data_IF_474214538943
#
_entry.id   IF_474214538943
#
_cell.length_a   1.000
_cell.length_b   1.000
_cell.length_c   1.000
_cell.angle_alpha   90.00
_cell.angle_beta   90.00
_cell.angle_gamma   90.00
#
_symmetry.space_group_name_H-M   'P 1'
#
loop_
_entity.id
_entity.type
_entity.pdbx_description
1 polymer ?
#
# COMPACT_ATOMS: atom_id res chain seq x y z
N UNK A 1 -10.39 12.33 0.40
CA UNK A 1 -11.21 11.18 0.52
C UNK A 1 -10.57 10.62 -0.80
N UNK A 2 -10.63 10.87 -2.00
CA UNK A 2 -10.81 10.32 -3.41
C UNK A 2 -9.10 9.54 -3.10
N UNK A 3 -7.93 9.82 -3.01
CA UNK A 3 -6.70 9.14 -2.83
C UNK A 3 -7.09 8.17 -1.74
N UNK A 4 -7.71 7.93 -0.25
CA UNK A 4 -7.90 6.81 0.55
C UNK A 4 -8.65 5.69 0.04
N UNK A 5 -9.66 5.82 -0.77
CA UNK A 5 -10.79 4.78 -1.75
C UNK A 5 -9.24 4.35 -2.67
N UNK A 6 -9.04 5.27 -3.56
CA UNK A 6 -7.96 4.55 -4.76
C UNK A 6 -7.16 3.59 -4.09
N UNK A 7 -6.52 4.11 -2.82
CA UNK A 7 -5.41 3.42 -2.04
C UNK A 7 -5.76 1.63 -1.23
N UNK A 8 -7.04 1.88 -1.05
CA UNK A 8 -7.84 0.72 -0.65
C UNK A 8 -8.27 -0.04 -1.53
N UNK A 9 -8.21 0.40 -2.33
CA UNK A 9 -8.84 -0.79 -3.72
C UNK A 9 -7.90 -1.32 -4.22
N UNK A 10 -6.68 -0.20 -4.39
CA UNK A 10 -5.30 -0.68 -5.09
C UNK A 10 -4.44 -1.63 -3.95
N UNK A 11 -4.85 -1.64 -2.72
CA UNK A 11 -4.43 -3.07 -1.93
C UNK A 11 -5.01 -4.45 -2.64
N UNK A 12 -5.88 -4.27 -3.41
CA UNK A 12 -6.34 -5.80 -3.84
C UNK A 12 -5.33 -6.19 -5.04
N UNK A 13 -4.64 -5.56 -6.04
CA UNK A 13 -4.35 -6.22 -7.27
C UNK A 13 -2.78 -6.22 -6.63
N UNK A 14 -2.21 -5.34 -5.32
CA UNK A 14 -0.73 -5.39 -4.55
C UNK A 14 -1.32 -6.78 -4.31
N UNK A 15 -1.86 -7.25 -3.63
CA UNK A 15 -2.11 -8.41 -3.06
C UNK A 15 -2.24 -9.61 -3.41
N UNK A 16 -2.83 -9.70 -4.65
CA UNK A 16 -2.59 -11.02 -5.51
C UNK A 16 -1.12 -10.91 -6.42
N UNK A 17 -0.64 -10.18 -6.81
CA UNK A 17 0.58 -10.01 -6.65
C UNK A 17 1.76 -10.06 -6.12
N UNK A 18 1.82 -10.05 -4.84
CA UNK A 18 2.64 -10.74 -3.82
C UNK A 18 2.44 -11.95 -3.65
N UNK A 19 0.88 -12.64 -3.59
CA UNK A 19 0.51 -13.83 -3.67
C UNK A 19 1.30 -14.72 -4.74
N UNK A 20 1.22 -14.04 -5.84
CA UNK A 20 1.67 -14.74 -7.25
C UNK A 20 3.06 -15.02 -7.14
N UNK A 21 4.02 -13.87 -7.26
CA UNK A 21 5.48 -13.99 -6.87
C UNK A 21 5.93 -14.76 -5.97
N UNK A 22 5.39 -14.66 -4.88
CA UNK A 22 5.47 -15.91 -3.70
C UNK A 22 5.97 -16.72 -4.32
N UNK A 23 5.19 -17.12 -5.27
CA UNK A 23 5.09 -18.96 -5.62
C UNK A 23 6.28 -19.41 -6.37
N UNK A 24 7.04 -17.65 -7.33
CA UNK A 24 8.60 -18.25 -7.84
C UNK A 24 9.64 -18.40 -6.49
N UNK A 25 9.49 -17.68 -5.81
CA UNK A 25 10.65 -17.80 -4.26
C UNK A 25 11.14 -19.05 -4.12
N UNK A 26 12.22 -19.43 -3.73
CA UNK A 26 12.70 -20.66 -3.11
C UNK A 26 12.27 -21.32 -2.09
N UNK A 27 12.62 -22.22 -1.59
CA UNK A 27 11.22 -22.64 -0.60
C UNK A 27 11.83 -22.51 0.65
N UNK A 28 13.04 -21.74 1.24
CA UNK A 28 13.95 -21.49 2.62
C UNK A 28 13.12 -20.41 2.64
N UNK A 29 12.94 -19.11 1.51
CA UNK A 29 12.29 -17.74 1.32
C UNK A 29 10.67 -17.94 1.59
N UNK A 30 9.98 -19.00 1.56
CA UNK A 30 8.72 -18.81 1.66
C UNK A 30 8.07 -18.89 3.36
N UNK A 31 8.72 -17.97 4.10
CA UNK A 31 8.42 -17.40 5.52
C UNK A 31 6.92 -16.34 4.88
N UNK A 32 6.30 -15.57 5.94
CA UNK A 32 5.06 -14.81 5.98
C UNK A 32 5.64 -13.79 4.61
N UNK A 33 4.61 -13.34 4.38
CA UNK A 33 4.27 -11.85 3.65
C UNK A 33 4.39 -10.80 4.79
N UNK A 34 4.94 -10.41 4.18
CA UNK A 34 5.00 -8.74 5.38
C UNK A 34 3.75 -8.19 6.20
N UNK A 35 3.16 -8.15 5.40
CA UNK A 35 1.51 -7.42 5.89
C UNK A 35 1.81 -8.61 7.31
N UNK A 36 1.39 -9.65 6.77
CA UNK A 36 1.17 -10.65 8.23
C UNK A 36 2.54 -10.85 9.55
N UNK A 37 3.41 -10.09 9.21
CA UNK A 37 4.84 -10.22 9.58
C UNK A 37 4.60 -9.20 10.88
N UNK A 38 4.50 -7.92 9.49
CA UNK A 38 3.99 -6.15 10.95
C UNK A 38 2.99 -6.66 11.68
N UNK A 39 1.95 -6.78 11.43
CA UNK A 39 0.75 -7.26 12.28
C UNK A 39 0.44 -8.38 13.66
N UNK A 40 1.59 -9.00 13.04
CA UNK A 40 1.98 -10.25 14.15
C UNK A 40 2.90 -9.60 15.33
N UNK A 41 3.97 -8.59 14.31
CA UNK A 41 4.78 -8.31 16.22
C UNK A 41 4.69 -6.59 16.24
N UNK A 42 3.28 -6.04 15.90
CA UNK A 42 3.30 -4.96 16.49
C UNK A 42 1.66 -5.58 17.54
N UNK A 43 1.16 -6.71 17.35
CA UNK A 43 0.53 -7.20 18.47
C UNK A 43 1.32 -7.86 19.41
N UNK A 44 2.43 -8.46 19.34
CA UNK A 44 3.63 -8.56 20.16
C UNK A 44 3.93 -7.47 20.96
N UNK A 45 4.49 -6.47 19.87
CA UNK A 45 4.77 -5.39 20.77
C UNK A 45 3.66 -4.95 22.06
N UNK A 46 2.63 -5.19 21.66
CA UNK A 46 1.58 -4.64 22.20
C UNK A 46 1.04 -5.39 23.62
N UNK A 47 1.76 -6.60 23.60
CA UNK A 47 1.38 -8.05 24.56
C UNK A 47 -0.18 -8.11 24.22
N UNK A 48 -0.76 -8.60 22.98
CA UNK A 48 -1.76 -8.67 22.82
C UNK A 48 -1.69 -10.34 22.15
N UNK A 49 -0.73 -11.03 22.17
CA UNK A 49 -0.11 -11.70 20.98
C UNK A 49 -1.58 -13.30 21.62
N UNK A 50 -1.79 -13.11 22.65
CA UNK A 50 -2.95 -13.94 23.07
C UNK A 50 -4.15 -14.07 22.12
N UNK A 51 -4.08 -13.47 21.00
CA UNK A 51 -5.25 -13.20 20.16
C UNK A 51 -5.23 -14.37 18.80
N UNK A 52 -6.68 -14.81 19.31
CA UNK A 52 -6.57 -16.57 17.89
C UNK A 52 -6.46 -15.87 16.49
N UNK A 53 -5.94 -16.86 15.81
CA UNK A 53 -5.27 -16.49 14.20
C UNK A 53 -6.04 -16.20 13.69
N UNK A 54 -7.69 -16.94 13.50
CA UNK A 54 -7.95 -15.82 12.78
C UNK A 54 -8.43 -14.75 12.85
N UNK A 55 -8.35 -14.21 13.93
CA UNK A 55 -8.58 -12.90 14.30
C UNK A 55 -6.55 -11.91 13.65
N UNK A 56 -5.82 -12.47 13.73
CA UNK A 56 -4.73 -12.36 13.54
C UNK A 56 -4.80 -11.83 11.79
N UNK A 57 -5.25 -13.21 11.68
CA UNK A 57 -5.83 -12.65 9.55
C UNK A 57 -6.44 -11.37 9.76
N UNK A 58 -7.54 -11.04 10.26
CA UNK A 58 -8.94 -10.12 10.17
C UNK A 58 -7.77 -8.97 10.31
N UNK A 59 -7.36 -8.95 11.02
CA UNK A 59 -6.53 -7.65 11.83
C UNK A 59 -5.46 -7.52 10.99
N UNK A 60 -4.73 -8.34 10.39
CA UNK A 60 -3.15 -8.33 9.10
C UNK A 60 -4.30 -7.47 7.78
N UNK A 61 -5.33 -8.18 7.31
CA UNK A 61 -6.14 -8.13 6.32
C UNK A 61 -6.53 -6.45 6.30
N UNK A 62 -7.06 -6.05 7.62
CA UNK A 62 -7.25 -4.61 8.22
C UNK A 62 -6.54 -3.83 8.27
N UNK A 63 -5.57 -3.63 8.76
CA UNK A 63 -4.19 -3.10 9.15
C UNK A 63 -3.60 -2.99 7.60
N UNK A 64 -3.46 -3.91 6.58
CA UNK A 64 -2.68 -3.45 5.29
C UNK A 64 -3.40 -2.60 4.37
N UNK A 65 -5.06 -2.65 4.23
CA UNK A 65 -6.01 -2.10 3.38
C UNK A 65 -6.32 -0.33 4.48
N UNK A 66 -5.90 -0.34 5.70
CA UNK A 66 -6.40 0.94 6.25
C UNK A 66 -4.74 1.27 6.07
N UNK A 67 -3.82 0.76 5.97
CA UNK A 67 -2.59 1.62 5.73
C UNK A 67 -2.15 2.11 4.05
N UNK A 68 -3.12 1.28 3.41
CA UNK A 68 -2.92 1.73 1.59
C UNK A 68 -4.27 2.84 2.11
N UNK A 69 -5.16 2.84 2.12
CA UNK A 69 -5.79 3.91 2.84
C UNK A 69 -5.27 5.62 3.16
N UNK A 70 -4.53 5.39 4.27
CA UNK A 70 -3.90 6.26 4.90
C UNK A 70 -2.77 6.68 4.30
N UNK A 71 -2.29 5.83 3.47
CA UNK A 71 -1.30 6.42 2.12
C UNK A 71 -1.98 6.83 1.00
N UNK A 72 -2.63 6.17 0.76
CA UNK A 72 -3.52 6.71 -0.38
C UNK A 72 -4.15 8.23 -0.53
N UNK A 73 -4.57 8.73 1.02
CA UNK A 73 -5.21 9.56 1.34
C UNK A 73 -3.96 10.55 1.21
N UNK A 74 -2.68 10.73 0.73
CA UNK A 74 -1.58 11.86 0.33
C UNK A 74 -1.60 11.80 -0.62
N UNK A 75 -1.82 10.91 -1.63
CA UNK A 75 -1.58 10.80 -3.03
C UNK A 75 -1.84 12.34 -3.79
N UNK A 76 -2.97 12.79 -3.86
CA UNK A 76 -2.96 14.48 -3.86
C UNK A 76 -1.74 15.10 -4.28
N UNK A 77 -1.16 15.20 -3.23
CA UNK A 77 -0.15 16.24 -2.64
C UNK A 77 0.89 15.70 -4.00
N UNK A 78 1.41 14.64 -4.48
CA UNK A 78 2.00 13.94 -5.36
C UNK A 78 1.13 14.26 -6.71
N UNK A 79 0.33 14.13 -7.24
CA UNK A 79 -0.82 14.41 -8.52
C UNK A 79 -0.08 15.58 -9.01
N UNK A 80 0.31 16.74 -8.31
CA UNK A 80 0.30 17.88 -8.81
C UNK A 80 1.70 18.06 -9.62
N UNK A 81 2.82 17.07 -9.58
CA UNK A 81 3.70 16.87 -10.36
C UNK A 81 3.36 16.65 -11.82
N UNK A 82 4.13 17.71 -12.41
CA UNK A 82 4.18 17.21 -14.36
C UNK A 82 4.73 15.76 -14.55
N UNK A 83 4.29 14.91 -14.11
CA UNK A 83 4.73 13.56 -14.59
C UNK A 83 3.70 12.60 -15.15
N UNK A 84 3.63 11.96 -15.92
CA UNK A 84 2.86 10.70 -16.67
C UNK A 84 2.52 10.14 -15.82
N UNK A 85 1.05 9.71 -15.56
CA UNK A 85 0.16 9.02 -14.22
C UNK A 85 0.40 7.86 -13.49
N UNK A 86 0.92 6.60 -14.74
CA UNK A 86 1.62 5.92 -14.11
C UNK A 86 3.11 6.23 -13.45
N UNK A 87 4.13 6.89 -14.34
CA UNK A 87 5.43 6.67 -13.58
C UNK A 87 5.25 7.41 -12.09
N UNK A 88 4.05 8.67 -11.61
CA UNK A 88 4.11 9.77 -10.90
C UNK A 88 3.55 7.81 -9.85
N UNK A 89 2.35 7.72 -10.33
CA UNK A 89 2.08 6.30 -9.21
C UNK A 89 3.14 5.13 -8.93
N UNK A 90 4.00 4.66 -9.80
CA UNK A 90 5.16 4.01 -9.95
C UNK A 90 6.26 4.73 -8.98
N UNK A 91 6.74 5.98 -8.90
CA UNK A 91 7.68 6.59 -8.06
C UNK A 91 6.95 6.58 -6.29
N UNK A 92 5.85 6.76 -6.64
CA UNK A 92 5.05 7.18 -5.04
C UNK A 92 5.00 5.83 -4.34
N UNK A 93 4.89 4.45 -4.76
CA UNK A 93 4.48 3.43 -4.33
C UNK A 93 6.09 2.82 -4.26
N UNK A 94 7.44 3.28 -4.75
CA UNK A 94 8.55 2.63 -4.35
C UNK A 94 8.71 4.03 -3.30
N UNK A 95 8.62 4.87 -3.19
CA UNK A 95 8.72 5.72 -2.01
C UNK A 95 8.01 4.91 -0.98
N UNK A 96 7.04 5.01 -0.92
CA UNK A 96 5.89 4.27 0.32
C UNK A 96 7.09 3.07 0.65
N UNK A 97 7.39 1.89 -0.19
CA UNK A 97 8.29 0.64 -0.08
C UNK A 97 9.28 1.51 0.85
N UNK A 98 10.30 2.44 0.39
CA UNK A 98 11.62 2.64 0.96
C UNK A 98 11.47 3.21 2.26
N UNK A 99 10.29 3.90 2.32
CA UNK A 99 9.90 4.69 3.88
C UNK A 99 9.73 3.89 4.76
N UNK A 100 8.88 3.06 4.58
CA UNK A 100 8.39 1.77 5.67
C UNK A 100 9.25 0.65 5.99
N UNK A 101 9.84 0.14 4.64
CA UNK A 101 10.83 -0.72 4.94
C UNK A 101 12.12 -0.96 5.24
N UNK A 102 12.82 0.68 5.16
CA UNK A 102 14.33 1.23 5.46
C UNK A 102 14.16 2.32 6.54
N UNK A 103 12.95 2.97 6.81
CA UNK A 103 12.33 4.16 7.61
C UNK A 103 12.04 3.46 8.76
N UNK A 104 10.73 3.31 9.41
CA UNK A 104 9.62 3.32 10.46
C UNK A 104 9.62 2.06 11.06
N UNK A 105 9.49 1.04 10.20
CA UNK A 105 9.23 -0.51 10.45
C UNK A 105 10.28 -0.81 11.37
N UNK A 106 11.91 -0.50 11.24
CA UNK A 106 12.97 -1.06 11.04
C UNK A 106 13.14 0.21 12.37
N UNK A 107 12.88 0.80 12.54
CA UNK A 107 13.35 1.75 13.42
C UNK A 107 12.03 1.64 14.58
N UNK A 108 11.48 0.88 14.50
CA UNK A 108 10.19 0.46 15.58
C UNK A 108 10.58 -1.10 16.30
N UNK A 109 11.55 -1.51 15.96
CA UNK A 109 11.89 -3.35 16.00
C UNK A 109 10.79 -3.94 15.16
N UNK A 110 9.57 -3.47 14.30
CA UNK A 110 8.33 -4.28 13.96
C UNK A 110 9.01 -4.92 12.30
N UNK A 111 10.21 -4.87 12.14
CA UNK A 111 10.86 -5.72 10.58
C UNK A 111 11.94 -5.39 10.71
N UNK A 112 13.11 -6.50 10.40
CA UNK A 112 14.35 -6.18 10.29
C UNK A 112 14.26 -5.09 8.70
N UNK A 113 15.63 -4.60 8.36
CA UNK A 113 15.49 -3.61 7.36
C UNK A 113 15.61 -4.64 6.23
N UNK A 114 14.89 -3.69 5.20
CA UNK A 114 14.91 -4.26 3.65
C UNK A 114 16.50 -4.81 2.89
N UNK A 115 17.77 -4.01 3.77
CA UNK A 115 19.07 -4.37 3.40
C UNK A 115 19.44 -5.85 4.22
N UNK A 116 18.97 -6.08 4.97
CA UNK A 116 19.08 -7.42 5.48
C UNK A 116 18.13 -9.07 4.72
N UNK A 117 17.38 -8.61 4.16
CA UNK A 117 16.53 -9.55 3.42
C UNK A 117 16.82 -10.08 2.44
N UNK A 118 16.57 -10.79 1.56
CA UNK A 118 17.26 -11.68 0.48
C UNK A 118 16.35 -10.47 -0.30
N UNK A 119 17.67 -10.19 -1.61
CA UNK A 119 17.38 -9.29 -2.41
C UNK A 119 15.87 -10.16 -3.11
N UNK A 120 15.80 -10.99 -3.84
CA UNK A 120 14.06 -11.49 -4.16
C UNK A 120 13.09 -10.94 -3.52
N UNK A 121 13.36 -11.10 -2.19
CA UNK A 121 12.08 -10.68 -1.15
C UNK A 121 11.79 -9.06 -1.51
N UNK A 122 13.09 -8.29 -1.52
CA UNK A 122 12.76 -6.87 -1.74
C UNK A 122 12.28 -6.89 -3.31
N UNK A 123 12.59 -7.97 -4.14
CA UNK A 123 11.98 -6.98 -5.56
C UNK A 123 10.54 -7.80 -5.58
N UNK A 124 10.04 -8.77 -5.02
CA UNK A 124 8.60 -8.75 -4.86
C UNK A 124 8.39 -7.64 -4.55
N UNK A 125 8.83 -7.17 -3.33
CA UNK A 125 7.91 -5.84 -2.63
C UNK A 125 7.93 -4.71 -3.59
N UNK A 126 8.80 -4.09 -3.70
CA UNK A 126 9.42 -3.23 -4.81
C UNK A 126 8.19 -3.25 -6.07
N UNK A 127 7.88 -4.49 -6.60
CA UNK A 127 6.97 -4.84 -7.79
C UNK A 127 5.59 -4.69 -7.59
N UNK A 128 5.28 -5.06 -6.29
CA UNK A 128 3.82 -5.18 -5.23
C UNK A 128 3.55 -4.43 -5.06
N UNK A 129 4.61 -2.73 -4.51
CA UNK A 129 4.58 -1.55 -4.37
C UNK A 129 4.34 -0.95 -5.70
N UNK A 130 5.23 -1.05 -6.84
CA UNK A 130 4.73 -0.39 -7.72
C UNK A 130 3.35 -0.71 -8.63
N UNK A 131 2.66 -1.95 -8.56
CA UNK A 131 1.42 -2.16 -9.02
C UNK A 131 0.20 -1.62 -8.26
N UNK A 132 0.48 -1.50 -6.64
CA UNK A 132 -0.26 -0.61 -6.16
C UNK A 132 -0.07 0.55 -6.23
N UNK A 133 1.05 1.53 -6.32
CA UNK A 133 1.05 2.81 -6.92
C UNK A 133 0.31 3.73 -8.58
N UNK A 134 0.56 2.17 -8.96
CA UNK A 134 -0.22 2.33 -10.39
C UNK A 134 -1.72 2.46 -10.63
N UNK A 135 -1.89 1.55 -9.60
CA UNK A 135 -3.35 1.03 -9.53
C UNK A 135 -3.85 2.14 -8.85
N UNK A 136 -3.60 3.00 -7.26
CA UNK A 136 -3.86 4.28 -7.44
C UNK A 136 -3.84 5.67 -8.19
N UNK A 137 -2.55 5.38 -8.59
CA UNK A 137 -2.65 6.45 -9.73
C UNK A 137 -4.11 6.60 -10.82
N UNK A 138 -3.74 5.49 -11.49
CA UNK A 138 -5.24 5.12 -12.48
C UNK A 138 -6.79 5.27 -11.63
N UNK A 139 -7.06 4.81 -10.27
CA UNK A 139 -8.26 5.25 -10.16
C UNK A 139 -8.24 6.42 -9.52
N UNK A 140 -7.39 7.08 -9.35
CA UNK A 140 -7.37 8.51 -8.82
C UNK A 140 -7.55 9.72 -9.78
N UNK A 141 -7.35 9.37 -10.96
CA UNK A 141 -7.34 10.27 -12.42
C UNK A 141 -8.38 9.58 -12.98
N UNK A 142 -8.78 8.29 -13.40
CA UNK A 142 -10.23 8.21 -13.84
C UNK A 142 -11.42 7.81 -13.41
N UNK A 143 -11.80 7.75 -11.93
CA UNK A 143 -12.94 7.67 -11.58
C UNK A 143 -12.95 8.95 -10.49
N UNK A 144 -12.19 9.80 -10.56
CA UNK A 144 -12.46 11.18 -9.45
C UNK A 144 -11.65 11.99 -9.91
N UNK A 145 -10.71 12.42 -11.27
CA UNK A 145 -10.61 13.52 -12.08
C UNK A 145 -11.86 13.71 -13.27
N UNK A 146 -11.96 12.40 -13.52
CA UNK A 146 -13.09 12.67 -14.80
C UNK A 146 -14.76 12.71 -14.54
N UNK A 147 -15.28 12.88 -13.05
CA UNK A 147 -16.49 13.54 -12.78
C UNK A 147 -16.12 14.78 -13.44
N UNK A 148 -17.27 15.37 -14.40
CA UNK A 148 -17.96 16.80 -14.53
C UNK A 148 -17.97 17.33 -13.55
N UNK A 149 -17.36 18.71 -12.86
CA UNK A 149 -18.03 19.20 -11.59
C UNK A 149 -19.23 19.75 -12.25
N UNK A 150 -20.73 19.87 -12.08
CA UNK A 150 -21.99 20.11 -12.29
C UNK A 150 -21.44 21.36 -11.37
N UNK A 151 -21.03 22.23 -12.37
CA UNK A 151 -21.06 23.66 -12.28
C UNK A 151 -22.86 24.06 -11.89
N UNK A 152 -22.89 24.13 -11.15
CA UNK A 152 -24.11 25.63 -9.97
C UNK A 152 -24.08 26.47 -10.79
N UNK A 153 -24.33 26.85 -12.07
CA UNK A 153 -24.10 28.23 -12.58
C UNK A 153 -25.97 28.64 -12.51
N UNK A 154 -25.69 29.08 -10.93
CA UNK A 154 -26.69 30.09 -11.10
C UNK A 154 -27.96 30.16 -11.68
N UNK A 155 -28.98 30.09 -11.60
CA UNK A 155 -30.33 30.23 -12.12
C UNK A 155 -31.01 31.24 -10.98
N UNK A 156 -30.32 32.39 -10.15
CA UNK A 156 -30.35 33.50 -9.80
C UNK A 156 -30.51 34.83 -10.36
N UNK A 157 -31.59 35.40 -10.98
CA UNK A 157 -31.44 36.69 -11.87
C UNK A 157 -31.99 36.32 -13.37
N UNK A 158 -32.84 36.37 -13.70
CA UNK A 158 -33.74 37.68 -14.11
C UNK A 158 -35.28 37.17 -14.90
#
# INVERSE_FOLDING_TARGET
>A
MKGAFAGLIATVPMTISMMAMRRWLPWWQKGPLPPHEVTRNTLRAMNLDAVEDKHHLAATVAAHFSYGAGVGALYPFVDQLPLPNMLKGSLYGIGVWMFSYLGWLPATGILEPATEKPSQRNVLMIVAHVVWGVGLSFLFDNLYKGQPTYDIVNDHKS
#
